data_IF_260657914475
#
_entry.id   IF_260657914475
#
_cell.length_a   1.000
_cell.length_b   1.000
_cell.length_c   1.000
_cell.angle_alpha   90.00
_cell.angle_beta   90.00
_cell.angle_gamma   90.00
#
_symmetry.space_group_name_H-M   'P 1'
#
loop_
_entity.id
_entity.type
_entity.pdbx_description
1 polymer ?
#
# COMPACT_ATOMS: atom_id res chain seq x y z
N UNK A 1 54.62 13.71 21.77
CA UNK A 1 53.59 14.20 21.66
C UNK A 1 53.01 13.61 20.64
N UNK A 2 53.84 12.25 19.79
CA UNK A 2 53.13 11.20 19.09
C UNK A 2 51.90 10.25 19.35
N UNK A 3 52.16 9.92 20.28
CA UNK A 3 51.02 8.63 21.41
C UNK A 3 49.58 9.33 21.42
N UNK A 4 49.49 10.51 21.74
CA UNK A 4 48.05 10.70 21.32
C UNK A 4 47.20 10.99 20.23
N UNK A 5 48.03 11.22 18.88
CA UNK A 5 47.05 11.39 17.96
C UNK A 5 46.52 10.09 17.01
N UNK A 6 47.07 9.10 17.62
CA UNK A 6 46.96 7.31 16.92
C UNK A 6 45.91 6.77 17.81
N UNK A 7 45.68 7.76 18.74
CA UNK A 7 44.67 6.59 19.89
C UNK A 7 43.18 7.80 19.41
N UNK A 8 43.32 8.72 18.72
CA UNK A 8 42.14 9.39 18.61
C UNK A 8 41.45 9.14 16.94
N UNK A 9 42.41 8.75 16.15
CA UNK A 9 42.16 8.49 15.12
C UNK A 9 41.53 6.95 14.78
N UNK A 10 41.68 5.93 16.18
CA UNK A 10 41.40 4.50 15.79
C UNK A 10 39.68 5.08 16.29
N UNK A 11 39.71 5.88 17.16
CA UNK A 11 37.85 5.79 18.16
C UNK A 11 37.00 6.33 16.61
N UNK A 12 37.44 7.31 16.18
CA UNK A 12 36.48 8.08 14.86
C UNK A 12 36.51 6.73 13.66
N UNK A 13 37.62 5.81 13.45
CA UNK A 13 36.95 5.12 12.49
C UNK A 13 36.00 3.63 12.97
N UNK A 14 36.37 3.97 14.26
CA UNK A 14 35.26 2.69 14.70
C UNK A 14 33.62 2.92 15.08
N UNK A 15 33.56 4.56 14.87
CA UNK A 15 31.97 4.98 14.84
C UNK A 15 31.17 5.09 13.49
N UNK A 16 32.20 5.16 12.29
CA UNK A 16 31.85 5.25 10.86
C UNK A 16 31.39 3.82 10.73
N UNK A 17 31.96 2.29 11.41
CA UNK A 17 31.53 0.96 10.81
C UNK A 17 30.35 0.42 11.75
N UNK A 18 29.91 1.47 12.84
CA UNK A 18 28.01 1.35 13.50
C UNK A 18 27.15 1.95 12.89
N UNK A 19 27.14 2.49 11.54
CA UNK A 19 26.09 2.41 10.16
C UNK A 19 25.57 1.21 11.13
N UNK A 20 24.64 0.75 11.75
CA UNK A 20 23.51 0.16 11.76
C UNK A 20 22.50 0.34 10.45
N UNK A 21 22.31 -0.81 9.65
CA UNK A 21 20.95 -0.29 8.54
C UNK A 21 20.27 0.21 9.75
N UNK A 22 19.53 1.26 10.12
CA UNK A 22 18.62 1.67 9.94
C UNK A 22 17.67 0.88 9.07
N UNK A 23 16.93 0.05 8.74
CA UNK A 23 16.43 -1.00 7.89
C UNK A 23 15.21 0.03 7.98
N UNK A 24 15.14 0.59 6.83
CA UNK A 24 13.89 1.48 6.12
C UNK A 24 13.05 0.33 4.93
N UNK A 25 12.50 0.00 5.40
CA UNK A 25 11.43 -0.69 4.05
C UNK A 25 12.08 -0.78 2.89
N UNK A 26 12.33 -1.04 1.85
CA UNK A 26 12.28 -0.64 0.57
C UNK A 26 10.91 -0.85 0.09
N UNK A 27 11.03 -0.43 -1.39
CA UNK A 27 9.64 -0.34 -2.35
C UNK A 27 9.83 -2.05 -2.73
N UNK A 28 10.43 -2.74 -2.59
CA UNK A 28 10.20 -4.33 -3.04
C UNK A 28 9.54 -5.02 -2.38
N UNK A 29 10.16 -4.80 -0.62
CA UNK A 29 9.52 -5.25 0.15
C UNK A 29 8.14 -5.15 0.23
N UNK A 30 7.67 -3.83 0.06
CA UNK A 30 6.41 -3.06 -0.05
C UNK A 30 5.64 -3.63 -0.75
N UNK A 31 5.98 -4.23 -2.00
CA UNK A 31 5.09 -4.53 -2.99
C UNK A 31 4.81 -5.80 -2.33
N UNK A 32 5.66 -6.88 -1.97
CA UNK A 32 5.26 -7.74 -1.23
C UNK A 32 4.35 -7.69 -0.18
N UNK A 33 4.26 -6.43 0.61
CA UNK A 33 3.35 -6.26 1.60
C UNK A 33 2.18 -6.40 1.29
N UNK A 34 2.01 -5.47 -0.03
CA UNK A 34 0.79 -5.19 -0.54
C UNK A 34 -0.17 -5.68 -1.77
N UNK A 35 0.71 -7.15 -1.74
CA UNK A 35 0.58 -8.41 -2.98
C UNK A 35 -0.80 -8.28 -2.60
N UNK A 36 -1.94 -8.69 -3.49
CA UNK A 36 -3.28 -9.70 -3.56
C UNK A 36 -2.70 -10.69 -3.94
N UNK A 37 -2.37 -12.02 -3.34
CA UNK A 37 -2.14 -13.70 -4.25
C UNK A 37 -3.22 -14.14 -3.68
N UNK A 38 -3.60 -15.00 -5.25
CA UNK A 38 -4.50 -16.19 -5.24
C UNK A 38 -3.84 -17.48 -4.76
N UNK A 39 -2.75 -17.63 -3.98
CA UNK A 39 -2.08 -18.67 -3.47
C UNK A 39 -2.76 -19.84 -2.67
N UNK A 40 -4.04 -18.55 -1.68
CA UNK A 40 -5.16 -19.39 -0.84
C UNK A 40 -6.26 -19.03 -1.36
N UNK A 41 -6.87 -19.92 -2.10
CA UNK A 41 -8.26 -20.27 -2.28
C UNK A 41 -9.07 -20.61 -2.22
N UNK A 42 -10.12 -20.42 -1.24
CA UNK A 42 -11.44 -20.63 -0.32
C UNK A 42 -12.45 -20.65 -1.19
N UNK A 43 -13.44 -21.66 -0.57
CA UNK A 43 -14.63 -22.52 -1.18
C UNK A 43 -15.33 -21.09 -1.23
N UNK A 44 -15.60 -21.01 -2.93
CA UNK A 44 -16.67 -19.99 -3.44
C UNK A 44 -17.48 -20.29 -4.48
N UNK A 45 -18.67 -19.30 -4.44
CA UNK A 45 -18.96 -19.83 -5.72
C UNK A 45 -18.78 -18.46 -6.60
N UNK A 46 -18.62 -18.87 -8.12
CA UNK A 46 -18.31 -17.80 -9.14
C UNK A 46 -19.49 -17.37 -9.11
N UNK A 47 -19.57 -16.13 -9.07
CA UNK A 47 -20.84 -15.07 -8.88
C UNK A 47 -21.04 -14.54 -10.43
N UNK A 48 -19.92 -14.10 -11.06
CA UNK A 48 -19.80 -13.25 -12.42
C UNK A 48 -18.37 -13.12 -12.92
N UNK A 49 -19.19 -13.67 -14.43
CA UNK A 49 -18.35 -13.55 -15.42
C UNK A 49 -18.62 -12.94 -16.57
N UNK A 50 -17.48 -12.09 -17.03
CA UNK A 50 -18.11 -10.26 -17.55
C UNK A 50 -19.46 -10.11 -17.90
N UNK A 51 -20.11 -9.14 -17.62
CA UNK A 51 -21.15 -8.52 -18.00
C UNK A 51 -21.17 -7.07 -18.88
N UNK A 52 -19.20 -6.47 -19.02
CA UNK A 52 -19.53 -5.44 -20.07
C UNK A 52 -17.92 -5.99 -21.16
N UNK A 53 -17.26 -7.18 -21.19
CA UNK A 53 -16.30 -7.70 -22.41
C UNK A 53 -15.25 -6.81 -21.84
N UNK A 54 -14.52 -6.59 -20.70
CA UNK A 54 -13.59 -6.21 -20.06
C UNK A 54 -13.45 -6.25 -18.93
N UNK A 55 -11.93 -6.81 -18.37
CA UNK A 55 -11.65 -6.99 -16.85
C UNK A 55 -12.17 -6.11 -16.02
N UNK A 56 -12.82 -5.93 -14.87
CA UNK A 56 -12.83 -4.57 -14.18
C UNK A 56 -11.74 -4.50 -13.48
N UNK A 57 -10.99 -2.98 -13.58
CA UNK A 57 -9.47 -3.29 -12.64
C UNK A 57 -10.02 -2.05 -11.73
N UNK A 58 -9.69 -2.72 -10.41
CA UNK A 58 -10.18 -2.26 -9.13
C UNK A 58 -8.96 -1.67 -8.20
N UNK A 59 -9.20 -0.60 -7.37
CA UNK A 59 -8.04 -0.49 -6.30
C UNK A 59 -8.90 0.43 -5.08
N UNK A 60 -8.03 -1.12 -4.51
CA UNK A 60 -9.02 -0.80 -3.17
C UNK A 60 -8.22 -0.02 -1.69
N UNK A 61 -8.78 0.97 -1.24
CA UNK A 61 -7.94 1.46 0.03
C UNK A 61 -9.11 0.79 1.25
N UNK A 62 -8.04 0.28 2.34
CA UNK A 62 -8.51 -0.75 3.28
C UNK A 62 -7.88 -0.49 4.79
N UNK A 63 -7.74 -1.28 5.33
CA UNK A 63 -7.31 -1.01 6.87
C UNK A 63 -5.75 -2.91 6.18
N UNK A 64 -4.93 -2.01 6.34
CA UNK A 64 -3.59 -3.12 6.67
C UNK A 64 -3.57 -4.13 8.10
N UNK A 65 -4.66 -4.18 8.80
CA UNK A 65 -4.50 -4.70 9.96
C UNK A 65 -5.60 -5.94 9.96
N UNK A 66 -5.07 -6.83 10.37
CA UNK A 66 -6.44 -8.00 10.87
C UNK A 66 -6.44 -9.24 9.08
N UNK A 67 -7.41 -8.96 9.00
CA UNK A 67 -7.95 -9.91 7.56
C UNK A 67 -8.55 -8.87 6.68
N UNK A 68 -8.81 -7.65 6.85
CA UNK A 68 -10.12 -6.88 5.93
C UNK A 68 -8.98 -7.02 4.66
N UNK A 69 -7.74 -7.27 4.23
CA UNK A 69 -7.00 -7.35 2.92
C UNK A 69 -7.26 -8.61 2.37
N UNK A 70 -7.73 -9.50 2.80
CA UNK A 70 -8.89 -10.91 2.75
C UNK A 70 -9.62 -10.52 1.85
N UNK A 71 -10.47 -9.73 2.02
CA UNK A 71 -12.19 -9.66 1.16
C UNK A 71 -11.38 -8.95 -0.21
N UNK A 72 -10.79 -7.93 -0.42
CA UNK A 72 -10.33 -7.97 -1.85
C UNK A 72 -9.98 -9.40 -2.39
N UNK A 73 -9.30 -10.12 -1.83
CA UNK A 73 -8.84 -11.29 -2.46
C UNK A 73 -9.68 -11.90 -2.89
N UNK A 74 -11.01 -12.26 -1.87
CA UNK A 74 -11.81 -13.00 -2.07
C UNK A 74 -13.01 -12.42 -2.91
N UNK A 75 -12.95 -10.93 -3.26
CA UNK A 75 -13.73 -10.71 -4.37
C UNK A 75 -13.00 -11.09 -5.53
N UNK A 76 -11.50 -10.94 -5.58
CA UNK A 76 -10.55 -11.04 -6.99
C UNK A 76 -11.33 -12.62 -7.34
N UNK A 77 -11.54 -13.63 -6.52
CA UNK A 77 -12.22 -14.77 -6.15
C UNK A 77 -13.91 -15.41 -6.68
N UNK A 78 -14.50 -14.26 -6.50
CA UNK A 78 -15.58 -14.52 -6.84
C UNK A 78 -16.16 -13.40 -7.90
N UNK A 79 -15.39 -12.58 -8.57
CA UNK A 79 -15.33 -11.49 -9.50
C UNK A 79 -14.54 -11.66 -10.63
N UNK A 80 -15.03 -11.18 -11.74
CA UNK A 80 -13.40 -11.23 -12.95
C UNK A 80 -13.52 -10.12 -12.99
N UNK A 81 -12.08 -9.64 -11.55
CA UNK A 81 -11.78 -8.43 -11.27
C UNK A 81 -10.47 -8.63 -11.36
N UNK A 82 -9.72 -7.70 -11.59
CA UNK A 82 -8.31 -7.06 -11.69
C UNK A 82 -7.78 -6.31 -10.53
N UNK A 83 -7.14 -6.72 -9.17
CA UNK A 83 -7.54 -5.74 -8.09
C UNK A 83 -5.98 -5.29 -7.79
N UNK A 84 -5.78 -4.15 -7.49
CA UNK A 84 -4.14 -3.58 -6.61
C UNK A 84 -5.05 -2.92 -5.07
N UNK A 85 -4.06 -2.91 -3.81
CA UNK A 85 -4.88 -2.27 -2.72
C UNK A 85 -3.69 -1.39 -2.24
N UNK A 86 -3.83 -0.56 -1.22
CA UNK A 86 -3.41 0.17 -0.43
C UNK A 86 -3.77 -0.11 0.58
N UNK A 87 -2.67 0.64 1.96
CA UNK A 87 -3.02 -0.12 3.32
C UNK A 87 -3.21 0.83 3.90
N UNK A 88 -4.09 1.27 4.89
CA UNK A 88 -4.19 2.31 6.63
C UNK A 88 -3.43 1.41 6.96
N UNK A 89 -2.58 1.76 7.69
CA UNK A 89 -1.88 0.57 9.20
C UNK A 89 -1.24 1.64 10.24
N UNK A 90 -1.30 1.08 11.24
CA UNK A 90 -0.54 1.92 12.39
C UNK A 90 1.57 1.72 11.96
N UNK A 91 2.18 2.54 12.40
CA UNK A 91 3.26 2.65 11.91
C UNK A 91 3.68 2.16 13.50
N UNK A 92 4.88 1.11 13.08
CA UNK A 92 5.21 0.31 14.24
C UNK A 92 5.90 1.09 15.13
N UNK A 93 5.77 0.66 16.42
CA UNK A 93 6.11 1.36 17.40
C UNK A 93 6.07 3.20 17.69
N UNK A 94 4.56 3.32 16.70
CA UNK A 94 4.17 4.49 16.89
C UNK A 94 2.74 4.56 17.62
N UNK A 95 1.60 5.85 17.80
CA UNK A 95 0.50 5.93 17.67
C UNK A 95 -0.38 6.12 16.51
N UNK A 96 0.62 6.47 15.83
CA UNK A 96 0.25 7.25 14.39
C UNK A 96 -0.05 6.56 13.70
N UNK A 97 -1.45 6.46 12.57
CA UNK A 97 -1.50 5.75 11.26
C UNK A 97 -1.15 6.41 10.19
N UNK A 98 -0.71 6.02 8.91
CA UNK A 98 -0.37 6.21 8.02
C UNK A 98 -0.47 5.46 6.86
N UNK A 99 -0.27 5.69 5.64
CA UNK A 99 -0.14 4.76 4.43
C UNK A 99 1.14 3.82 4.97
N UNK A 100 0.28 2.33 4.51
CA UNK A 100 1.67 1.35 4.81
C UNK A 100 2.70 1.66 3.95
N UNK A 101 4.36 1.82 4.64
CA UNK A 101 5.21 1.90 4.06
C UNK A 101 5.64 3.57 4.34
N UNK A 102 5.02 4.63 4.94
CA UNK A 102 5.13 5.53 5.35
C UNK A 102 5.21 6.31 4.28
N UNK A 103 6.33 7.30 4.05
CA UNK A 103 6.37 8.04 2.52
C UNK A 103 6.46 7.45 1.69
N UNK A 104 7.27 6.58 0.93
CA UNK A 104 7.03 5.40 -0.05
C UNK A 104 5.87 4.65 0.01
N UNK A 105 5.28 3.88 0.80
CA UNK A 105 3.73 3.84 0.34
C UNK A 105 2.73 4.96 0.30
N UNK A 106 2.75 6.47 0.53
CA UNK A 106 2.28 6.95 -0.17
C UNK A 106 2.58 7.63 -1.49
N UNK A 107 4.06 7.70 -1.70
CA UNK A 107 4.38 7.39 -3.00
C UNK A 107 3.60 6.28 -4.19
N UNK A 108 3.80 5.45 -3.63
CA UNK A 108 3.23 3.88 -4.45
C UNK A 108 1.76 4.23 -3.97
N UNK A 109 1.18 4.66 -3.70
CA UNK A 109 -0.64 4.79 -4.06
C UNK A 109 -0.69 6.21 -4.34
N UNK A 110 0.03 7.30 -4.47
CA UNK A 110 0.30 8.74 -5.71
C UNK A 110 0.64 7.99 -6.90
N UNK A 111 1.43 6.56 -7.39
CA UNK A 111 1.27 6.04 -8.40
C UNK A 111 0.20 5.28 -9.15
N UNK A 112 -0.50 4.31 -8.07
CA UNK A 112 -1.23 3.78 -8.02
C UNK A 112 -2.40 5.20 -8.91
N UNK A 113 -2.68 5.99 -7.82
CA UNK A 113 -4.15 7.05 -8.37
C UNK A 113 -3.47 7.19 -9.88
N UNK A 114 -2.34 7.37 -10.61
CA UNK A 114 -1.99 7.60 -11.73
C UNK A 114 -2.34 6.73 -12.99
N UNK A 115 -2.90 5.40 -12.91
CA UNK A 115 -3.21 4.22 -13.58
C UNK A 115 -4.85 4.78 -13.31
N UNK A 116 -4.85 4.12 -14.63
CA UNK A 116 -6.72 4.33 -15.50
C UNK A 116 -7.33 2.78 -14.08
N UNK A 117 -8.05 3.01 -13.49
CA UNK A 117 -9.02 2.19 -12.88
C UNK A 117 -10.39 2.76 -12.68
N UNK A 118 -11.19 1.41 -13.41
CA UNK A 118 -12.23 1.35 -13.13
C UNK A 118 -13.21 1.64 -12.16
N UNK A 119 -12.71 1.19 -10.64
CA UNK A 119 -13.40 1.31 -9.58
C UNK A 119 -12.45 1.52 -8.58
N UNK A 120 -13.32 2.54 -7.55
CA UNK A 120 -12.53 2.79 -6.69
C UNK A 120 -13.32 1.81 -5.17
N UNK A 121 -12.66 1.28 -4.12
CA UNK A 121 -13.53 0.46 -3.23
C UNK A 121 -12.84 0.97 -1.92
N UNK A 122 -13.21 2.01 -1.26
CA UNK A 122 -13.16 1.87 0.04
C UNK A 122 -13.56 1.51 0.93
N UNK A 123 -12.94 0.33 2.00
CA UNK A 123 -13.46 -0.47 2.28
C UNK A 123 -13.06 -0.46 3.73
N UNK A 124 -13.65 0.24 4.30
CA UNK A 124 -14.02 0.59 6.10
C UNK A 124 -12.85 1.77 6.13
N UNK A 125 -12.75 2.65 5.51
CA UNK A 125 -11.93 3.86 5.37
C UNK A 125 -12.88 4.65 4.76
N UNK A 126 -12.40 6.13 5.04
CA UNK A 126 -13.02 7.67 4.59
C UNK A 126 -11.98 8.43 3.62
N UNK A 127 -12.73 9.31 3.03
CA UNK A 127 -11.35 9.96 2.23
C UNK A 127 -11.01 10.98 2.83
N UNK A 128 -11.58 11.36 4.57
CA UNK A 128 -10.86 12.17 5.18
C UNK A 128 -9.67 11.78 6.14
N UNK A 129 -9.06 10.62 5.52
CA UNK A 129 -7.48 9.41 5.66
C UNK A 129 -6.90 10.06 4.70
N UNK A 130 -7.11 11.32 3.44
CA UNK A 130 -6.56 11.30 2.37
C UNK A 130 -6.22 12.89 2.05
N UNK A 131 -5.02 12.74 1.68
CA UNK A 131 -4.91 14.47 1.73
C UNK A 131 -5.86 15.53 0.55
N UNK A 132 -5.88 16.30 0.35
CA UNK A 132 -6.79 17.08 -0.63
C UNK A 132 -6.02 16.46 -1.76
N UNK A 133 -5.05 16.25 -2.22
CA UNK A 133 -3.75 15.79 -3.56
C UNK A 133 -5.05 14.52 -4.07
N UNK A 134 -4.67 13.49 -2.80
CA UNK A 134 -4.92 11.98 -3.23
C UNK A 134 -6.74 12.64 -3.51
N UNK A 135 -7.38 12.87 -2.61
CA UNK A 135 -8.93 13.07 -2.89
C UNK A 135 -9.07 13.61 -4.17
N UNK A 136 -8.17 14.70 -4.70
CA UNK A 136 -8.54 15.02 -6.08
C UNK A 136 -7.99 13.82 -7.19
N UNK A 137 -6.91 13.33 -7.28
CA UNK A 137 -6.85 12.54 -8.51
C UNK A 137 -7.48 10.82 -7.91
N UNK A 138 -8.18 11.01 -7.28
CA UNK A 138 -8.66 9.78 -6.78
C UNK A 138 -10.38 10.04 -7.21
N UNK A 139 -10.65 11.26 -6.94
CA UNK A 139 -12.49 11.92 -7.39
C UNK A 139 -12.82 12.52 -8.82
N UNK A 140 -11.16 12.63 -9.33
CA UNK A 140 -11.16 13.14 -10.93
C UNK A 140 -11.70 12.15 -11.60
N UNK A 141 -11.38 10.79 -11.42
CA UNK A 141 -11.63 10.05 -12.65
C UNK A 141 -13.18 9.50 -12.37
N UNK A 142 -13.08 9.52 -10.87
CA UNK A 142 -14.74 8.77 -10.57
C UNK A 142 -15.67 10.44 -11.45
N UNK A 143 -15.56 11.17 -11.32
CA UNK A 143 -16.28 12.31 -12.11
C UNK A 143 -16.11 12.67 -13.74
N UNK A 144 -15.36 11.46 -14.15
CA UNK A 144 -15.49 10.94 -15.51
C UNK A 144 -15.79 9.90 -15.66
N UNK A 145 -16.15 8.75 -15.13
CA UNK A 145 -16.96 7.83 -15.09
C UNK A 145 -16.38 6.31 -14.30
N UNK A 146 -15.58 6.27 -13.69
CA UNK A 146 -15.23 5.21 -12.48
C UNK A 146 -16.42 5.21 -11.47
N UNK A 147 -16.47 4.29 -11.22
CA UNK A 147 -16.97 3.68 -9.73
C UNK A 147 -15.99 4.22 -8.91
N UNK A 148 -16.97 4.57 -7.63
CA UNK A 148 -16.64 4.53 -6.35
C UNK A 148 -17.48 3.86 -5.11
N UNK A 149 -16.70 3.36 -4.64
CA UNK A 149 -17.84 2.53 -3.22
C UNK A 149 -17.22 2.69 -2.37
N UNK A 150 -18.28 2.84 -1.19
CA UNK A 150 -17.83 2.91 0.47
C UNK A 150 -18.54 1.83 0.83
N UNK A 151 -18.15 0.77 1.79
CA UNK A 151 -18.20 -0.43 2.52
C UNK A 151 -17.94 0.07 4.20
#
# INVERSE_FOLDING_TARGET
MTRNLLTFAVITALCVGLAYPAQCQDLAELEVDHALTLDFTTPHTDWAQPYAGQKTRVLFFCSGQGTVPREAVELMQRFDIEAEAVFWARIVDSSDEHWHGGDIGEQRMLNLLEQKWDCYVMLGLGLDRMSAEQQYKLLKPVTEGAGLVFV
#
